data_IF_609054867197
#
_entry.id   IF_609054867197
#
_cell.length_a   1.000
_cell.length_b   1.000
_cell.length_c   1.000
_cell.angle_alpha   90.00
_cell.angle_beta   90.00
_cell.angle_gamma   90.00
#
_symmetry.space_group_name_H-M   'P 1'
#
loop_
_entity.id
_entity.type
_entity.pdbx_description
1 polymer ?
#
# COMPACT_ATOMS: atom_id res chain seq x y z
N UNK A 1 16.32 -5.44 -15.70
CA UNK A 1 16.46 -4.51 -14.38
C UNK A 1 15.05 -3.53 -14.38
N UNK A 2 14.43 -3.80 -13.66
CA UNK A 2 13.80 -2.39 -13.15
C UNK A 2 13.28 -2.45 -11.41
N UNK A 3 14.55 -1.74 -11.09
CA UNK A 3 15.16 -1.05 -9.70
C UNK A 3 14.38 -0.39 -9.27
N UNK A 4 13.30 0.30 -9.84
CA UNK A 4 12.40 1.12 -9.06
C UNK A 4 11.19 0.07 -8.10
N UNK A 5 10.51 -0.99 -9.43
CA UNK A 5 9.33 -1.60 -9.09
C UNK A 5 9.79 -2.25 -7.46
N UNK A 6 11.12 -2.96 -7.65
CA UNK A 6 11.65 -3.78 -6.62
C UNK A 6 12.16 -2.86 -5.04
N UNK A 7 12.64 -1.52 -5.19
CA UNK A 7 12.99 -1.07 -4.29
C UNK A 7 11.57 -0.47 -3.56
N UNK A 8 10.70 -0.26 -4.55
CA UNK A 8 9.20 0.24 -4.04
C UNK A 8 8.49 -1.27 -3.00
N UNK A 9 8.37 -2.31 -3.55
CA UNK A 9 8.13 -3.55 -3.13
C UNK A 9 8.86 -4.12 -1.66
N UNK A 10 10.35 -3.39 -1.37
CA UNK A 10 11.27 -3.41 -0.48
C UNK A 10 10.93 -2.85 0.84
N UNK A 11 10.63 -1.10 0.44
CA UNK A 11 9.87 -0.63 1.60
C UNK A 11 8.54 -0.67 1.76
N UNK A 12 7.75 -1.42 0.76
CA UNK A 12 6.18 -1.82 1.19
C UNK A 12 6.44 -3.48 2.62
N UNK A 13 7.45 -4.00 2.14
CA UNK A 13 8.02 -4.59 3.34
C UNK A 13 8.10 -4.11 4.41
N UNK A 14 9.18 -3.42 4.51
CA UNK A 14 10.35 -3.44 5.44
C UNK A 14 9.61 -2.29 6.11
N UNK A 15 8.92 -1.11 5.76
CA UNK A 15 7.68 -0.22 6.56
C UNK A 15 6.29 -0.15 6.56
N UNK A 16 5.74 -0.79 5.55
CA UNK A 16 4.19 -1.26 5.34
C UNK A 16 4.03 -2.37 5.89
N UNK A 17 4.82 -3.41 6.43
CA UNK A 17 4.57 -4.89 7.21
C UNK A 17 4.09 -6.43 6.03
N UNK A 18 4.35 -5.11 5.09
CA UNK A 18 3.07 -5.79 3.75
C UNK A 18 4.51 -7.18 3.18
N UNK A 19 3.33 -8.26 3.12
CA UNK A 19 3.76 -9.65 2.43
C UNK A 19 3.35 -9.56 1.27
N UNK A 20 4.15 -10.78 0.50
CA UNK A 20 3.49 -10.93 -0.77
C UNK A 20 2.28 -11.12 -0.94
N UNK A 21 2.15 -11.86 0.01
CA UNK A 21 0.58 -12.15 -0.28
C UNK A 21 -0.31 -11.23 -0.22
N UNK A 22 -0.48 -10.06 0.57
CA UNK A 22 -0.93 -8.53 0.70
C UNK A 22 -0.51 -7.95 -0.63
N UNK A 23 0.53 -7.59 -1.24
CA UNK A 23 0.83 -7.13 -2.61
C UNK A 23 -0.11 -7.62 -3.42
N UNK A 24 -0.48 -9.08 -3.49
CA UNK A 24 -0.60 -9.92 -4.52
C UNK A 24 -2.35 -9.41 -4.53
N UNK A 25 -2.90 -9.56 -3.14
CA UNK A 25 -4.43 -9.08 -3.40
C UNK A 25 -4.32 -7.39 -3.58
N UNK A 26 -3.76 -6.72 -3.30
CA UNK A 26 -4.41 -5.44 -3.33
C UNK A 26 -4.25 -4.90 -4.92
N UNK A 27 -3.07 -5.53 -5.64
CA UNK A 27 -3.02 -5.59 -7.12
C UNK A 27 -3.93 -6.69 -8.32
N UNK A 28 -4.52 -7.28 -7.37
CA UNK A 28 -5.17 -8.50 -8.04
C UNK A 28 -4.44 -9.64 -8.98
N UNK A 29 -3.79 -9.63 -8.51
CA UNK A 29 -2.30 -10.72 -9.27
C UNK A 29 -1.73 -12.11 -8.31
N UNK A 30 -1.31 -12.94 -8.52
CA UNK A 30 -0.91 -14.07 -7.91
C UNK A 30 0.39 -14.05 -7.06
N UNK A 31 0.50 -14.34 -5.78
CA UNK A 31 1.56 -14.44 -5.28
C UNK A 31 3.42 -14.59 -6.12
N UNK A 32 3.22 -15.81 -6.50
CA UNK A 32 4.33 -15.70 -7.72
C UNK A 32 4.39 -15.17 -8.59
N UNK A 33 3.29 -13.96 -9.07
CA UNK A 33 3.52 -12.73 -10.26
C UNK A 33 4.54 -11.77 -9.21
N UNK A 34 4.22 -11.78 -7.90
CA UNK A 34 4.61 -10.72 -6.85
C UNK A 34 6.30 -10.81 -6.88
N UNK A 35 6.53 -12.02 -6.36
CA UNK A 35 7.63 -12.96 -6.31
C UNK A 35 8.28 -12.60 -7.67
N UNK A 36 7.76 -12.99 -8.89
CA UNK A 36 9.00 -12.58 -10.47
C UNK A 36 9.23 -11.31 -10.19
N UNK A 37 8.22 -10.46 -9.82
CA UNK A 37 8.28 -9.14 -9.85
C UNK A 37 9.31 -8.46 -8.81
N UNK A 38 9.97 -9.17 -7.62
CA UNK A 38 10.96 -8.52 -6.11
C UNK A 38 12.39 -9.60 -7.07
N UNK A 39 12.31 -10.36 -7.46
CA UNK A 39 13.06 -11.15 -8.56
C UNK A 39 13.89 -10.56 -9.52
N UNK A 40 12.87 -9.46 -10.14
CA UNK A 40 13.38 -8.62 -11.19
C UNK A 40 12.60 -9.49 -12.60
N UNK A 41 12.63 -11.02 -12.44
CA UNK A 41 12.10 -11.74 -13.71
C UNK A 41 10.78 -11.34 -14.13
N UNK A 42 10.37 -10.59 -14.03
CA UNK A 42 9.34 -9.79 -14.63
C UNK A 42 9.32 -8.32 -14.23
N UNK A 43 8.28 -7.03 -14.99
CA UNK A 43 7.68 -6.12 -14.53
C UNK A 43 6.36 -6.04 -14.37
N UNK A 44 5.92 -5.18 -13.63
CA UNK A 44 4.10 -5.31 -13.73
C UNK A 44 3.94 -3.75 -14.88
N UNK A 45 2.31 -4.12 -15.56
CA UNK A 45 2.31 -3.51 -16.34
C UNK A 45 1.31 -1.93 -15.41
N UNK A 46 1.51 -0.87 -16.73
CA UNK A 46 1.66 0.72 -16.15
C UNK A 46 0.21 1.07 -14.95
N UNK A 47 -0.57 0.38 -15.05
CA UNK A 47 -1.44 0.32 -14.07
C UNK A 47 -1.32 -0.26 -12.84
N UNK A 48 -0.64 -1.73 -13.01
CA UNK A 48 -0.35 -2.07 -11.55
C UNK A 48 0.60 -1.28 -10.83
N UNK A 49 1.97 -0.81 -11.94
CA UNK A 49 2.57 -0.27 -11.57
C UNK A 49 2.35 1.38 -10.44
N UNK A 50 1.28 1.97 -11.24
CA UNK A 50 0.55 2.90 -10.00
C UNK A 50 0.11 2.64 -9.12
N UNK A 51 -0.98 1.88 -9.13
CA UNK A 51 -1.51 1.32 -7.94
C UNK A 51 -0.25 1.09 -6.56
N UNK A 52 1.02 0.07 -7.03
CA UNK A 52 2.39 -0.39 -6.19
C UNK A 52 2.69 1.37 -5.48
N UNK A 53 3.08 2.42 -6.70
CA UNK A 53 3.61 3.52 -6.41
C UNK A 53 2.35 4.61 -5.13
N UNK A 54 1.18 4.53 -5.37
CA UNK A 54 0.33 5.23 -4.46
C UNK A 54 0.02 4.16 -3.18
N UNK A 55 -0.11 3.02 -3.34
CA UNK A 55 -0.08 2.05 -1.61
C UNK A 55 1.76 2.56 -0.97
N UNK A 56 2.25 2.45 -1.95
CA UNK A 56 3.95 3.00 -1.54
C UNK A 56 3.79 4.40 -0.62
N UNK A 57 2.57 5.51 -1.40
CA UNK A 57 2.49 6.69 -0.49
C UNK A 57 2.03 6.61 0.50
N UNK A 58 1.04 5.97 0.45
CA UNK A 58 -0.03 5.39 1.64
C UNK A 58 0.86 5.33 2.78
N UNK A 59 1.51 4.10 2.39
CA UNK A 59 2.83 3.43 3.44
C UNK A 59 3.15 4.13 4.44
N UNK A 60 3.96 5.37 3.45
CA UNK A 60 4.81 6.60 3.88
C UNK A 60 4.68 7.35 4.60
N UNK A 61 3.22 7.58 4.35
CA UNK A 61 2.15 8.60 5.20
C UNK A 61 2.06 8.08 6.40
N UNK A 62 1.47 6.49 6.62
CA UNK A 62 1.25 6.21 7.96
C UNK A 62 2.16 5.85 8.76
N UNK A 63 3.35 5.06 8.08
CA UNK A 63 4.53 4.86 8.41
C UNK A 63 5.08 6.21 9.61
N UNK A 64 5.09 7.63 9.54
CA UNK A 64 4.75 8.86 10.25
C UNK A 64 4.14 8.45 11.30
N UNK A 65 3.23 7.74 11.76
CA UNK A 65 2.39 7.51 12.98
C UNK A 65 2.10 6.10 13.53
N UNK A 66 2.71 5.31 12.72
CA UNK A 66 2.70 3.64 12.82
C UNK A 66 3.20 2.53 12.83
N UNK A 67 3.90 1.87 13.60
CA UNK A 67 4.97 0.91 13.69
C UNK A 67 4.17 -0.07 11.76
N UNK A 68 5.29 -0.86 11.87
CA UNK A 68 5.06 -1.63 10.34
C UNK A 68 3.84 -2.61 10.39
N UNK A 69 3.47 -3.95 11.67
CA UNK A 69 2.28 -4.34 11.94
C UNK A 69 0.74 -3.40 11.95
N UNK A 70 1.58 -2.27 12.50
CA UNK A 70 0.04 -1.41 12.44
C UNK A 70 0.02 -0.81 11.10
N UNK A 71 0.76 -0.74 10.58
CA UNK A 71 0.56 -0.19 8.99
C UNK A 71 -0.36 -0.90 8.57
N UNK A 72 0.02 -2.29 8.20
CA UNK A 72 0.13 -3.17 7.67
C UNK A 72 -1.81 -3.51 8.49
N UNK A 73 -2.47 -3.45 9.77
CA UNK A 73 -3.24 -3.76 10.13
C UNK A 73 -3.96 -2.80 9.88
N UNK A 74 -3.97 -1.60 9.58
CA UNK A 74 -5.21 -0.41 9.47
C UNK A 74 -5.36 -0.52 7.92
N UNK A 75 -4.44 -0.95 7.21
CA UNK A 75 -4.88 -1.50 5.72
C UNK A 75 -5.65 -1.81 5.45
N UNK A 76 -5.59 -3.00 6.00
CA UNK A 76 -6.77 -4.55 6.24
C UNK A 76 -7.85 -4.38 7.20
N UNK A 77 -7.89 -3.08 7.74
CA UNK A 77 -9.03 -2.76 8.64
C UNK A 77 -10.46 -2.27 8.18
N UNK A 78 -11.64 -2.45 7.80
CA UNK A 78 -12.79 -1.94 7.25
C UNK A 78 -12.94 -0.64 8.53
N UNK A 79 -12.65 0.87 7.78
CA UNK A 79 -12.43 2.07 8.47
C UNK A 79 -13.81 2.76 8.88
N UNK A 80 -14.22 3.36 9.42
CA UNK A 80 -15.35 3.68 10.03
C UNK A 80 -16.04 5.15 9.02
N UNK A 81 -14.59 5.78 9.04
CA UNK A 81 -14.51 7.01 8.14
C UNK A 81 -14.03 6.75 6.35
N UNK A 82 -14.32 5.38 6.20
CA UNK A 82 -14.10 5.20 4.28
C UNK A 82 -15.12 4.12 4.52
N UNK A 83 -16.46 4.40 5.08
CA UNK A 83 -18.08 4.24 5.10
C UNK A 83 -17.51 2.55 5.53
N UNK A 84 -16.67 2.27 6.04
CA UNK A 84 -16.48 0.66 6.24
C UNK A 84 -15.86 -0.02 5.61
N UNK A 85 -15.44 0.55 4.28
CA UNK A 85 -14.29 0.24 3.49
C UNK A 85 -12.78 -0.16 3.88
N UNK A 86 -12.04 -1.41 3.28
CA UNK A 86 -10.87 -1.40 3.56
C UNK A 86 -9.72 -0.65 2.61
N UNK A 87 -9.03 0.40 3.42
CA UNK A 87 -7.94 0.80 2.75
C UNK A 87 -7.11 0.20 1.39
N UNK A 88 -7.37 -0.75 1.23
CA UNK A 88 -6.55 -1.70 0.09
C UNK A 88 -7.49 -1.91 -0.84
N UNK A 89 -8.83 -1.57 -0.51
CA UNK A 89 -9.70 -2.29 -1.77
C UNK A 89 -10.15 -0.76 -2.74
N UNK A 90 -9.96 0.43 -1.95
CA UNK A 90 -10.32 1.91 -2.31
C UNK A 90 -8.65 1.84 -3.14
N UNK A 91 -7.42 1.48 -3.13
CA UNK A 91 -6.06 1.43 -3.31
C UNK A 91 -6.46 1.14 -4.68
N UNK A 92 -7.23 -0.03 -4.93
CA UNK A 92 -6.99 -1.56 -5.73
C UNK A 92 -8.12 -0.35 -6.44
N UNK A 93 -9.19 0.14 -6.24
CA UNK A 93 -10.22 0.57 -7.14
C UNK A 93 -9.89 2.13 -7.79
N UNK A 94 -8.64 2.47 -7.33
CA UNK A 94 -8.15 3.81 -7.95
C UNK A 94 -8.55 5.34 -7.27
N UNK A 95 -9.32 5.32 -5.90
CA UNK A 95 -9.98 5.81 -4.79
C UNK A 95 -9.07 6.23 -3.60
N UNK A 96 -7.59 6.45 -4.22
CA UNK A 96 -6.40 6.56 -3.43
C UNK A 96 -7.04 7.98 -2.13
N UNK A 97 -7.39 9.15 -2.95
CA UNK A 97 -7.24 10.35 -2.31
C UNK A 97 -8.33 9.98 -1.17
N UNK A 98 -9.67 9.11 -1.41
CA UNK A 98 -10.05 9.33 0.00
C UNK A 98 -9.60 8.40 1.20
N UNK A 99 -8.88 7.70 1.13
CA UNK A 99 -7.82 6.71 2.04
C UNK A 99 -6.32 7.85 2.63
N UNK A 100 -5.80 9.33 1.79
CA UNK A 100 -4.98 10.09 2.05
C UNK A 100 -5.80 11.26 2.94
N UNK A 101 -6.99 11.36 2.92
CA UNK A 101 -7.64 12.54 3.05
C UNK A 101 -8.00 12.11 4.60
N UNK A 102 -8.00 10.88 5.00
CA UNK A 102 -8.44 10.70 6.41
C UNK A 102 -6.63 10.59 6.77
N UNK A 103 -5.93 10.06 6.25
CA UNK A 103 -4.27 10.17 7.08
C UNK A 103 -4.06 11.76 7.10
N UNK A 104 -4.30 12.15 6.51
CA UNK A 104 -4.18 13.87 6.71
C UNK A 104 -4.85 14.26 7.87
N UNK A 105 -6.08 13.94 8.00
CA UNK A 105 -6.99 14.37 9.28
C UNK A 105 -6.40 13.84 10.80
N UNK A 106 -5.62 12.52 10.75
CA UNK A 106 -4.48 12.23 11.75
C UNK A 106 -3.28 13.47 12.05
N UNK A 107 -2.46 13.59 11.06
CA UNK A 107 -2.02 15.00 11.09
C UNK A 107 -2.25 15.97 11.81
N UNK A 108 -3.25 16.64 11.62
CA UNK A 108 -4.13 17.57 11.81
C UNK A 108 -4.41 17.39 12.88
N UNK A 109 -4.95 16.46 14.01
CA UNK A 109 -4.99 16.67 14.86
C UNK A 109 -3.68 16.13 15.90
N UNK A 110 -3.00 15.53 15.45
CA UNK A 110 -1.54 15.80 16.49
C UNK A 110 -1.19 16.93 16.72
N UNK A 111 -1.04 18.03 15.82
CA UNK A 111 -0.90 19.39 16.24
C UNK A 111 -1.86 20.38 16.82
N UNK A 112 -2.72 19.89 17.32
CA UNK A 112 -3.70 20.56 17.94
C UNK A 112 -3.84 20.41 19.73
#
# INVERSE_FOLDING_TARGET
MSTAVMKILNVLRDEGGLQGKDIANIVAVSPATVSRWSSGKATPDLKTQTIIAELRYVVDRLAEFYTADETRLWLHTPHPMLDGEKAIDLINAGKTELVLGIIENLDSGAYT
#
